data_IF_479192081148
#
_entry.id   IF_479192081148
#
_cell.length_a   1.000
_cell.length_b   1.000
_cell.length_c   1.000
_cell.angle_alpha   90.00
_cell.angle_beta   90.00
_cell.angle_gamma   90.00
#
_symmetry.space_group_name_H-M   'P 1'
#
loop_
_entity.id
_entity.type
_entity.pdbx_description
1 polymer ?
#
# COMPACT_ATOMS: atom_id res chain seq x y z
N UNK A 1 -23.23 -26.23 -7.93
CA UNK A 1 -21.72 -24.72 -6.87
C UNK A 1 -21.13 -24.14 -8.49
N UNK A 2 -21.06 -24.45 -9.74
CA UNK A 2 -19.70 -24.22 -10.27
C UNK A 2 -20.06 -22.71 -10.97
N UNK A 3 -21.42 -23.17 -11.01
CA UNK A 3 -22.29 -22.26 -12.14
C UNK A 3 -22.23 -20.17 -11.20
N UNK A 4 -22.14 -20.46 -10.35
CA UNK A 4 -22.22 -19.60 -8.87
C UNK A 4 -20.59 -18.85 -8.70
N UNK A 5 -19.86 -19.39 -8.66
CA UNK A 5 -18.31 -19.52 -9.20
C UNK A 5 -18.23 -18.58 -10.44
N UNK A 6 -18.96 -18.87 -11.94
CA UNK A 6 -18.14 -18.30 -12.67
C UNK A 6 -18.56 -16.97 -12.71
N UNK A 7 -19.45 -16.48 -12.08
CA UNK A 7 -20.59 -15.35 -12.29
C UNK A 7 -19.54 -14.48 -11.20
N UNK A 8 -18.98 -15.10 -10.38
CA UNK A 8 -18.30 -14.40 -9.55
C UNK A 8 -17.02 -13.85 -10.05
N UNK A 9 -16.16 -15.10 -10.95
CA UNK A 9 -14.91 -14.42 -11.47
C UNK A 9 -15.26 -13.65 -12.75
N UNK A 10 -16.50 -13.63 -13.46
CA UNK A 10 -16.69 -12.45 -14.42
C UNK A 10 -16.99 -11.29 -13.74
N UNK A 11 -17.63 -11.21 -13.17
CA UNK A 11 -18.12 -9.92 -12.30
C UNK A 11 -16.82 -9.10 -11.42
N UNK A 12 -15.91 -9.78 -11.32
CA UNK A 12 -13.84 -9.75 -10.72
C UNK A 12 -13.31 -9.13 -12.07
N UNK A 13 -13.46 -9.88 -13.00
CA UNK A 13 -12.81 -9.80 -13.97
C UNK A 13 -13.29 -8.26 -14.86
N UNK A 14 -14.70 -7.94 -15.20
CA UNK A 14 -15.40 -6.68 -15.30
C UNK A 14 -14.58 -5.61 -14.60
N UNK A 15 -14.66 -6.00 -12.87
CA UNK A 15 -14.02 -4.74 -12.27
C UNK A 15 -13.00 -4.56 -12.27
N UNK A 16 -12.11 -5.62 -12.83
CA UNK A 16 -10.45 -5.12 -12.55
C UNK A 16 -10.46 -4.64 -14.13
N UNK A 17 -11.05 -4.92 -14.97
CA UNK A 17 -11.14 -3.88 -16.40
C UNK A 17 -11.52 -2.57 -16.23
N UNK A 18 -12.76 -2.59 -14.92
CA UNK A 18 -13.05 -1.05 -15.12
C UNK A 18 -11.81 -0.17 -14.07
N UNK A 19 -11.09 -0.89 -13.08
CA UNK A 19 -9.91 0.00 -12.84
C UNK A 19 -9.05 0.17 -13.61
N UNK A 20 -8.28 -0.66 -14.45
CA UNK A 20 -7.55 -0.42 -15.24
C UNK A 20 -8.00 1.07 -16.64
N UNK A 21 -8.97 0.95 -16.99
CA UNK A 21 -9.53 2.05 -17.83
C UNK A 21 -9.15 3.38 -17.01
N UNK A 22 -9.81 3.28 -15.81
CA UNK A 22 -9.41 4.18 -14.85
C UNK A 22 -8.08 4.71 -14.94
N UNK A 23 -7.33 4.13 -14.38
CA UNK A 23 -5.80 4.52 -14.20
C UNK A 23 -5.42 5.01 -15.43
N UNK A 24 -5.91 4.83 -16.78
CA UNK A 24 -5.29 5.16 -18.03
C UNK A 24 -5.54 6.56 -18.10
N UNK A 25 -6.91 7.02 -18.03
CA UNK A 25 -7.43 8.58 -18.13
C UNK A 25 -7.20 9.52 -17.34
N UNK A 26 -6.74 8.76 -16.00
CA UNK A 26 -6.10 9.73 -15.29
C UNK A 26 -5.05 10.65 -15.62
N UNK A 27 -3.65 9.72 -16.41
CA UNK A 27 -2.62 10.45 -16.60
C UNK A 27 -2.93 11.65 -17.80
N UNK A 28 -3.55 12.01 -18.47
CA UNK A 28 -3.28 12.39 -20.08
C UNK A 28 -3.88 13.64 -20.00
N UNK A 29 -3.99 14.92 -18.86
CA UNK A 29 -4.16 16.01 -18.33
C UNK A 29 -2.92 16.79 -18.39
N UNK A 30 -1.70 17.06 -18.94
CA UNK A 30 -0.50 17.38 -18.81
C UNK A 30 -0.06 18.00 -20.77
N UNK A 31 -0.87 17.82 -21.61
CA UNK A 31 -0.36 18.25 -23.04
C UNK A 31 -1.42 19.27 -23.47
N UNK A 32 -1.21 20.53 -23.03
CA UNK A 32 -1.93 21.61 -24.08
C UNK A 32 -0.53 22.54 -23.90
N UNK A 33 0.53 22.87 -25.47
CA UNK A 33 1.55 23.50 -25.57
C UNK A 33 1.70 24.85 -25.15
N UNK A 34 2.55 25.57 -24.78
CA UNK A 34 2.38 26.84 -24.04
C UNK A 34 3.29 27.90 -25.30
N UNK A 35 2.53 28.53 -25.26
CA UNK A 35 3.07 29.02 -26.57
C UNK A 35 4.17 30.84 -25.81
N UNK A 36 5.30 30.80 -26.53
CA UNK A 36 6.19 31.33 -26.63
C UNK A 36 6.08 32.71 -26.50
N UNK A 37 6.53 33.69 -25.87
CA UNK A 37 6.94 34.90 -26.48
C UNK A 37 7.92 35.68 -25.14
N UNK A 38 8.22 36.62 -25.61
CA UNK A 38 10.17 36.88 -24.93
C UNK A 38 9.77 38.43 -24.07
N UNK A 39 9.80 38.49 -22.57
CA UNK A 39 10.02 40.18 -21.97
C UNK A 39 11.29 40.60 -22.13
N UNK A 40 11.53 42.21 -22.53
CA UNK A 40 12.57 42.74 -22.18
C UNK A 40 12.12 43.74 -20.74
N UNK A 41 13.20 43.38 -19.33
CA UNK A 41 13.16 44.67 -18.48
C UNK A 41 13.05 44.35 -16.85
N UNK A 42 13.74 43.81 -16.32
CA UNK A 42 14.15 44.23 -15.06
C UNK A 42 14.76 43.17 -13.83
N UNK A 43 15.98 43.21 -13.80
CA UNK A 43 16.68 42.75 -12.71
C UNK A 43 16.41 42.77 -11.52
N UNK A 44 16.47 41.58 -10.50
CA UNK A 44 16.57 41.83 -9.16
C UNK A 44 17.15 40.55 -8.68
N UNK A 45 18.19 40.25 -8.15
CA UNK A 45 18.77 39.08 -7.93
C UNK A 45 18.45 39.15 -6.63
N UNK A 46 17.10 37.87 -6.01
CA UNK A 46 16.57 37.42 -4.52
C UNK A 46 17.05 35.93 -4.54
N UNK A 47 17.66 35.70 -3.28
CA UNK A 47 18.12 34.07 -3.20
C UNK A 47 16.60 33.12 -3.40
N UNK A 48 16.64 32.57 -4.29
CA UNK A 48 15.45 30.84 -4.39
C UNK A 48 15.01 30.56 -3.32
N UNK A 49 14.38 31.16 -2.80
CA UNK A 49 13.28 31.07 -1.91
C UNK A 49 12.58 29.58 -2.65
N UNK A 50 12.99 28.48 -2.59
CA UNK A 50 12.30 27.06 -2.75
C UNK A 50 10.58 26.91 -2.28
N UNK A 51 10.10 28.34 -2.67
CA UNK A 51 8.18 28.16 -2.46
C UNK A 51 7.70 27.21 -3.50
N UNK A 52 6.54 26.44 -3.27
CA UNK A 52 5.82 25.66 -4.26
C UNK A 52 6.57 24.60 -4.44
N UNK A 53 5.81 23.00 -4.18
CA UNK A 53 4.66 22.54 -4.02
C UNK A 53 3.82 22.01 -2.81
N UNK A 54 2.98 23.10 -2.53
CA UNK A 54 2.21 22.89 -1.44
C UNK A 54 1.18 22.30 -2.51
N UNK A 55 0.69 21.26 -3.04
CA UNK A 55 -0.35 20.96 -3.62
C UNK A 55 -1.57 20.97 -2.59
N UNK A 56 -2.61 22.12 -2.63
CA UNK A 56 -3.67 22.12 -1.83
C UNK A 56 -4.61 21.64 -2.30
N UNK A 57 -4.82 20.13 -2.12
CA UNK A 57 -6.14 20.05 -2.30
C UNK A 57 -6.99 20.43 -1.41
N UNK A 58 -7.26 21.50 -1.69
CA UNK A 58 -8.63 22.40 -0.76
C UNK A 58 -9.73 22.33 -1.51
N UNK A 59 -10.93 21.24 -0.80
CA UNK A 59 -12.06 21.38 -0.46
C UNK A 59 -12.02 19.57 -1.24
N UNK A 60 -12.77 19.01 -0.54
CA UNK A 60 -13.20 17.82 -0.41
C UNK A 60 -12.63 16.58 -0.82
N UNK A 61 -11.62 16.00 0.18
CA UNK A 61 -10.82 15.18 0.10
C UNK A 61 -10.46 14.58 1.47
N UNK A 62 -10.41 15.00 2.15
CA UNK A 62 -9.96 14.52 3.56
C UNK A 62 -10.11 12.86 4.05
N UNK A 63 -11.49 13.07 4.26
CA UNK A 63 -11.97 11.99 4.78
C UNK A 63 -11.75 10.49 3.92
N UNK A 64 -12.10 10.34 2.46
CA UNK A 64 -11.47 9.72 1.53
C UNK A 64 -10.04 9.36 1.92
N UNK A 65 -8.90 9.89 2.28
CA UNK A 65 -7.12 9.90 2.19
C UNK A 65 -7.52 9.28 3.89
N UNK A 66 -8.29 9.97 5.01
CA UNK A 66 -8.11 8.89 6.22
C UNK A 66 -9.07 7.52 6.48
N UNK A 67 -9.75 7.38 5.64
CA UNK A 67 -10.86 6.37 5.35
C UNK A 67 -9.58 5.55 4.89
N UNK A 68 -8.86 5.74 3.59
CA UNK A 68 -8.19 4.84 2.81
C UNK A 68 -6.79 4.43 3.86
N UNK A 69 -6.69 5.17 4.72
CA UNK A 69 -5.28 5.12 5.78
C UNK A 69 -5.65 4.14 7.10
N UNK A 70 -7.18 4.44 7.34
CA UNK A 70 -7.75 3.35 8.41
C UNK A 70 -8.01 1.96 7.81
N UNK A 71 -8.52 1.53 6.76
CA UNK A 71 -8.40 0.55 6.21
C UNK A 71 -7.50 -0.65 5.82
N UNK A 72 -6.19 0.29 5.42
CA UNK A 72 -4.89 -0.13 5.91
C UNK A 72 -4.37 -0.80 6.80
N UNK A 73 -4.74 0.04 7.75
CA UNK A 73 -4.11 -0.16 9.01
C UNK A 73 -4.87 -1.01 9.53
N UNK A 74 -6.20 -1.37 9.24
CA UNK A 74 -6.88 -2.43 9.59
C UNK A 74 -6.68 -3.81 9.21
N UNK A 75 -6.17 -3.83 8.00
CA UNK A 75 -5.66 -4.92 6.83
C UNK A 75 -4.28 -5.38 7.82
N UNK A 76 -3.47 -4.29 8.20
CA UNK A 76 -2.15 -4.74 8.61
C UNK A 76 -2.28 -4.82 9.88
N UNK A 77 -2.79 -4.68 10.68
CA UNK A 77 -3.51 -5.44 12.07
C UNK A 77 -4.05 -7.11 12.04
N UNK A 78 -4.97 -7.07 11.16
CA UNK A 78 -5.85 -8.09 10.67
C UNK A 78 -4.00 -9.42 10.51
N UNK A 79 -3.24 -9.39 9.70
CA UNK A 79 -2.36 -9.21 9.14
C UNK A 79 -1.12 -9.95 10.13
N UNK A 80 -1.21 -9.27 11.28
CA UNK A 80 -0.14 -9.27 12.60
C UNK A 80 -0.14 -10.15 12.60
N UNK A 81 -2.30 -10.24 13.60
CA UNK A 81 -2.69 -11.26 14.40
C UNK A 81 -2.83 -12.74 13.50
N UNK A 82 -3.05 -12.67 12.56
CA UNK A 82 -2.85 -13.93 11.63
C UNK A 82 -1.23 -14.29 12.26
N UNK A 83 -0.13 -13.75 11.49
CA UNK A 83 1.03 -14.20 11.68
C UNK A 83 1.40 -14.37 12.97
N UNK A 84 0.96 -13.71 14.31
CA UNK A 84 1.04 -14.16 15.63
C UNK A 84 0.26 -15.47 15.87
N UNK A 85 -0.86 -15.97 15.22
CA UNK A 85 -1.16 -17.29 15.47
C UNK A 85 -0.57 -18.41 14.44
N UNK A 86 -0.04 -17.71 13.74
CA UNK A 86 0.77 -19.38 12.96
C UNK A 86 2.01 -19.14 13.51
N UNK A 87 2.52 -18.40 14.28
CA UNK A 87 3.61 -18.64 15.05
C UNK A 87 3.56 -19.21 16.48
N UNK A 88 2.58 -18.89 17.32
CA UNK A 88 1.92 -19.78 17.81
C UNK A 88 1.98 -21.15 17.76
N UNK A 89 1.33 -21.66 17.15
CA UNK A 89 1.03 -23.07 16.32
C UNK A 89 2.13 -23.66 16.39
N UNK A 90 3.06 -22.57 15.34
CA UNK A 90 4.53 -23.05 15.23
C UNK A 90 5.86 -24.10 16.22
N UNK A 91 5.04 -22.84 17.61
CA UNK A 91 5.96 -23.70 18.52
C UNK A 91 5.67 -24.40 19.17
N UNK A 92 4.21 -25.09 18.97
CA UNK A 92 3.47 -26.60 20.03
C UNK A 92 4.13 -27.52 18.38
N UNK A 93 4.84 -27.01 17.58
CA UNK A 93 5.54 -28.19 16.59
C UNK A 93 7.22 -28.27 16.59
N UNK A 94 7.75 -27.36 17.01
CA UNK A 94 8.62 -27.25 17.22
C UNK A 94 9.15 -27.78 18.60
N UNK A 95 10.03 -28.40 18.93
CA UNK A 95 10.61 -29.46 20.27
C UNK A 95 11.25 -27.87 20.72
N UNK A 96 10.95 -27.24 21.66
CA UNK A 96 11.23 -26.01 22.52
C UNK A 96 11.48 -26.72 23.48
N UNK A 97 13.05 -26.58 24.08
CA UNK A 97 12.79 -27.40 25.42
C UNK A 97 12.34 -26.12 26.48
N UNK A 98 12.26 -27.19 27.98
CA UNK A 98 11.36 -26.42 28.97
C UNK A 98 11.98 -24.64 29.36
N UNK A 99 13.37 -24.42 29.08
CA UNK A 99 14.14 -23.14 29.14
C UNK A 99 13.54 -21.99 27.82
N UNK A 100 12.44 -22.23 26.98
CA UNK A 100 12.11 -21.73 26.00
C UNK A 100 10.85 -20.85 26.28
N UNK A 101 10.61 -20.57 27.90
CA UNK A 101 9.79 -19.57 28.24
C UNK A 101 9.48 -18.03 27.25
N UNK A 102 10.99 -17.70 26.70
CA UNK A 102 10.83 -16.35 26.13
C UNK A 102 11.54 -16.97 24.37
N UNK A 103 11.14 -16.47 23.62
CA UNK A 103 11.57 -16.89 22.29
C UNK A 103 11.46 -15.48 21.32
N UNK A 104 12.59 -15.95 20.41
CA UNK A 104 12.56 -14.40 19.22
C UNK A 104 11.81 -15.18 18.11
N UNK A 105 11.41 -14.30 17.25
CA UNK A 105 10.79 -14.77 16.10
C UNK A 105 11.86 -15.32 15.18
N UNK A 106 13.10 -14.62 14.66
CA UNK A 106 14.11 -15.03 14.55
C UNK A 106 14.69 -16.89 14.51
N UNK A 107 14.97 -16.48 16.58
CA UNK A 107 15.43 -17.93 16.96
C UNK A 107 14.26 -19.15 16.77
N UNK A 108 13.07 -19.48 16.70
CA UNK A 108 11.83 -19.79 16.22
C UNK A 108 11.89 -20.58 15.00
N UNK A 109 12.00 -19.38 13.85
CA UNK A 109 12.56 -20.13 12.45
C UNK A 109 13.44 -20.53 12.02
N UNK A 110 14.73 -20.36 12.88
CA UNK A 110 15.90 -21.09 12.31
C UNK A 110 15.90 -22.65 13.24
N UNK A 111 14.80 -22.66 14.68
CA UNK A 111 15.07 -23.45 15.18
C UNK A 111 13.76 -24.82 14.39
N UNK A 112 12.79 -24.19 13.69
CA UNK A 112 11.82 -24.80 12.73
C UNK A 112 12.75 -25.33 11.48
N UNK A 113 13.58 -24.60 11.08
CA UNK A 113 14.32 -25.04 9.64
C UNK A 113 15.00 -26.07 9.93
N UNK A 114 15.45 -26.22 11.10
CA UNK A 114 16.34 -27.61 11.34
C UNK A 114 15.41 -28.60 11.88
N UNK A 115 14.56 -28.16 11.93
CA UNK A 115 13.56 -29.78 12.38
C UNK A 115 12.92 -30.38 11.30
N UNK A 116 12.71 -29.67 9.68
CA UNK A 116 12.46 -30.25 8.73
C UNK A 116 13.71 -30.68 7.90
N UNK A 117 14.20 -30.75 7.87
CA UNK A 117 15.47 -31.73 7.66
C UNK A 117 15.02 -33.07 6.26
#
# INVERSE_FOLDING_TARGET
MERVQMINIQRLLEAAEYLERRERECEHGYASTFPSVPSPGLQDPRPTRRLSRARKHSGSGSNASIANRSTHNELEKNRRAHLRLCLERLKVLIPLGPDCTRHTTLGLLNKAKAHIK
#
